data_IF_010710670477
#
_entry.id   IF_010710670477
#
_cell.length_a   1.000
_cell.length_b   1.000
_cell.length_c   1.000
_cell.angle_alpha   90.00
_cell.angle_beta   90.00
_cell.angle_gamma   90.00
#
_symmetry.space_group_name_H-M   'P 1'
#
loop_
_entity.id
_entity.type
_entity.pdbx_description
1 polymer ?
#
# COMPACT_ATOMS: atom_id res chain seq x y z
N UNK A 1 5.45 -12.14 6.84
CA UNK A 1 4.35 -13.01 5.90
C UNK A 1 3.27 -13.86 6.81
N UNK A 2 4.16 -15.03 7.59
CA UNK A 2 3.73 -15.62 8.37
C UNK A 2 3.11 -15.37 9.23
N UNK A 3 3.11 -14.16 9.94
CA UNK A 3 2.21 -13.92 11.09
C UNK A 3 1.01 -13.05 10.88
N UNK A 4 1.56 -12.04 9.66
CA UNK A 4 0.30 -11.02 8.66
C UNK A 4 -0.50 -11.93 8.13
N UNK A 5 -0.43 -13.04 7.24
CA UNK A 5 -1.23 -13.65 6.37
C UNK A 5 -2.61 -14.56 7.03
N UNK A 6 -2.35 -14.91 7.92
CA UNK A 6 -3.27 -15.60 9.14
C UNK A 6 -4.60 -14.50 9.27
N UNK A 7 -4.10 -13.34 9.32
CA UNK A 7 -5.10 -12.27 10.04
C UNK A 7 -5.51 -11.94 8.85
N UNK A 8 -5.58 -11.78 8.05
CA UNK A 8 -6.08 -10.99 6.67
C UNK A 8 -7.47 -11.33 6.57
N UNK A 9 -8.26 -12.75 7.40
CA UNK A 9 -9.24 -13.08 7.24
C UNK A 9 -10.63 -12.33 7.64
N UNK A 10 -9.71 -11.42 8.69
CA UNK A 10 -10.86 -10.69 9.60
C UNK A 10 -11.54 -9.62 8.85
N UNK A 11 -10.98 -9.21 7.51
CA UNK A 11 -11.06 -8.26 6.85
C UNK A 11 -11.66 -8.08 5.72
N UNK A 12 -11.34 -10.09 5.27
CA UNK A 12 -11.60 -10.32 3.78
C UNK A 12 -11.39 -12.13 3.82
N UNK A 13 -12.81 -12.48 4.37
CA UNK A 13 -12.57 -14.02 4.31
C UNK A 13 -11.76 -14.97 3.40
N UNK A 14 -12.23 -14.54 1.87
CA UNK A 14 -11.78 -15.72 0.90
C UNK A 14 -10.04 -15.03 0.64
N UNK A 15 -9.57 -13.69 1.54
CA UNK A 15 -7.98 -13.66 1.08
C UNK A 15 -7.34 -14.46 1.91
N UNK A 16 -7.75 -15.18 2.75
CA UNK A 16 -7.02 -15.95 3.68
C UNK A 16 -6.78 -17.66 2.62
N UNK A 17 -7.59 -18.10 1.62
CA UNK A 17 -7.20 -18.51 -0.02
C UNK A 17 -6.18 -18.05 -0.94
N UNK A 18 -6.06 -17.05 -0.67
CA UNK A 18 -5.03 -16.04 -2.03
C UNK A 18 -3.82 -16.57 -1.96
N UNK A 19 -2.98 -16.72 -3.15
CA UNK A 19 -1.28 -17.58 -3.05
C UNK A 19 -0.24 -16.05 -2.54
N UNK A 20 -0.31 -16.01 -1.33
CA UNK A 20 0.07 -14.41 -0.65
C UNK A 20 1.89 -14.74 -0.73
N UNK A 21 2.47 -13.91 -1.92
CA UNK A 21 3.67 -13.93 -2.21
C UNK A 21 4.61 -12.41 -1.42
N UNK A 22 5.91 -13.06 -1.18
CA UNK A 22 6.75 -11.84 -1.22
C UNK A 22 7.84 -11.85 -1.77
N UNK A 23 7.96 -10.96 -3.03
CA UNK A 23 9.33 -11.45 -4.07
C UNK A 23 10.30 -9.88 -3.23
N UNK A 24 11.53 -10.32 -3.03
CA UNK A 24 12.26 -9.62 -2.23
C UNK A 24 12.91 -8.89 -3.77
N UNK A 25 13.09 -7.63 -3.90
CA UNK A 25 14.31 -7.36 -4.99
C UNK A 25 15.47 -6.35 -4.63
N UNK A 26 16.53 -7.23 -4.81
CA UNK A 26 17.82 -6.52 -4.63
C UNK A 26 18.57 -5.29 -5.24
N UNK A 27 17.67 -4.25 -4.77
CA UNK A 27 18.54 -2.93 -5.21
C UNK A 27 18.08 -1.74 -4.14
N UNK A 28 18.74 -0.58 -4.27
CA UNK A 28 19.01 0.32 -3.77
C UNK A 28 17.31 1.22 -3.93
N UNK A 29 16.39 0.97 -4.33
CA UNK A 29 14.92 1.85 -4.70
C UNK A 29 14.62 1.52 -3.08
N UNK A 30 13.93 2.83 -2.79
CA UNK A 30 13.28 2.92 -1.52
C UNK A 30 11.88 2.55 -1.96
N UNK A 31 11.16 1.52 -2.00
CA UNK A 31 10.17 0.86 -2.53
C UNK A 31 9.39 -0.18 -1.96
N UNK A 32 8.14 -0.61 -2.02
CA UNK A 32 6.91 -1.25 -2.04
C UNK A 32 6.10 -1.85 -2.32
N UNK A 33 5.43 -2.46 -3.53
CA UNK A 33 4.06 -2.59 -4.02
C UNK A 33 3.14 -4.09 -4.04
N UNK A 34 2.19 -4.08 -3.87
CA UNK A 34 1.09 -4.80 -3.81
C UNK A 34 0.81 -4.96 -5.40
N UNK A 35 0.50 -5.98 -5.66
CA UNK A 35 -0.63 -6.42 -7.12
C UNK A 35 -1.87 -7.18 -6.16
N UNK A 36 -2.98 -6.96 -7.19
CA UNK A 36 -4.22 -7.91 -6.69
C UNK A 36 -3.67 -9.53 -6.19
N UNK A 37 -4.32 -9.82 -5.87
CA UNK A 37 -4.17 -11.49 -5.45
C UNK A 37 -2.90 -11.60 -4.55
N UNK A 38 -2.68 -10.94 -4.11
CA UNK A 38 -1.78 -10.85 -2.81
C UNK A 38 0.41 -10.98 -2.86
N UNK A 39 -0.11 -10.64 -4.31
CA UNK A 39 1.55 -10.73 -4.88
C UNK A 39 2.22 -9.33 -4.10
N UNK A 40 3.23 -9.23 -3.08
CA UNK A 40 3.63 -8.23 -2.82
C UNK A 40 5.62 -7.97 -3.56
N UNK A 41 6.06 -7.00 -3.92
CA UNK A 41 7.28 -6.83 -4.27
C UNK A 41 7.49 -5.72 -3.00
N UNK A 42 9.16 -6.62 -2.74
CA UNK A 42 9.83 -5.27 -1.32
C UNK A 42 11.28 -5.11 -1.95
N UNK A 43 11.49 -3.75 -1.69
CA UNK A 43 13.19 -3.89 -2.19
C UNK A 43 14.08 -3.34 -1.08
N UNK A 44 15.05 -3.73 -1.27
CA UNK A 44 16.05 -3.87 0.00
C UNK A 44 16.52 -2.71 0.11
N UNK A 45 16.53 -2.00 -0.86
CA UNK A 45 16.43 -0.33 -0.73
C UNK A 45 15.80 0.41 0.84
N UNK A 46 14.51 -0.21 0.56
CA UNK A 46 13.54 0.31 1.94
C UNK A 46 14.10 0.23 3.15
N UNK A 47 14.64 -1.10 3.74
CA UNK A 47 15.09 -2.17 4.82
C UNK A 47 16.85 -0.89 5.18
N UNK A 48 17.49 -1.14 3.94
CA UNK A 48 18.97 -0.55 4.53
C UNK A 48 18.83 0.86 4.77
N UNK A 49 18.16 1.75 3.63
CA UNK A 49 18.21 3.00 3.72
C UNK A 49 17.47 3.82 4.74
N UNK A 50 16.58 3.33 5.54
CA UNK A 50 15.59 3.39 6.87
C UNK A 50 15.96 2.59 7.77
N UNK A 51 16.59 1.94 7.72
CA UNK A 51 17.57 1.10 8.85
C UNK A 51 16.31 0.74 9.81
N UNK A 52 14.95 -0.13 9.11
CA UNK A 52 13.76 -0.86 9.38
C UNK A 52 13.93 -2.12 10.46
N UNK A 53 13.15 -1.86 11.24
CA UNK A 53 13.57 -2.60 12.22
C UNK A 53 12.39 -4.39 11.21
N UNK A 54 12.04 -5.23 12.52
CA UNK A 54 10.98 -6.15 11.76
C UNK A 54 9.38 -5.50 11.90
N UNK A 55 8.94 -4.30 13.70
CA UNK A 55 7.50 -4.01 13.13
C UNK A 55 7.72 -3.14 12.34
N UNK A 56 8.92 -2.13 11.37
CA UNK A 56 8.58 -1.52 10.47
C UNK A 56 8.35 -1.53 9.30
N UNK A 57 8.96 -2.87 9.24
CA UNK A 57 8.65 -3.87 8.39
C UNK A 57 7.21 -4.27 7.79
N UNK A 58 7.00 -4.92 9.08
CA UNK A 58 5.21 -5.33 9.20
C UNK A 58 4.55 -4.40 9.15
N UNK A 59 4.91 -3.26 9.25
CA UNK A 59 3.65 -1.70 8.73
C UNK A 59 4.02 -1.58 7.56
N UNK A 60 5.05 -1.64 6.74
CA UNK A 60 5.08 -1.56 5.40
C UNK A 60 4.27 -2.71 4.60
N UNK A 61 4.49 -3.62 5.15
CA UNK A 61 3.96 -5.35 4.52
C UNK A 61 2.43 -4.88 4.76
N UNK A 62 1.94 -4.39 6.06
CA UNK A 62 0.28 -4.33 6.69
C UNK A 62 -0.24 -3.31 6.03
N UNK A 63 0.36 -2.13 5.06
CA UNK A 63 0.12 -1.09 4.39
C UNK A 63 -0.05 -1.90 3.48
N UNK A 64 0.04 -2.43 2.64
CA UNK A 64 0.57 -3.10 1.18
C UNK A 64 -0.70 -4.35 1.44
N UNK A 65 -0.64 -5.07 2.02
CA UNK A 65 -1.30 -6.21 2.59
C UNK A 65 -3.20 -5.41 2.12
N UNK A 66 -3.39 -4.17 3.11
CA UNK A 66 -4.23 -3.50 3.14
C UNK A 66 -4.76 -2.75 1.82
N UNK A 67 -3.77 -2.33 0.83
CA UNK A 67 -4.24 -2.22 -0.64
C UNK A 67 -4.75 -2.82 -1.41
N UNK A 68 -4.29 -4.50 -1.37
CA UNK A 68 -5.36 -5.44 -1.92
C UNK A 68 -6.44 -5.97 -1.21
N UNK A 69 -6.34 -6.31 -0.06
CA UNK A 69 -7.62 -6.50 0.73
C UNK A 69 -8.55 -5.49 0.48
N UNK A 70 -8.56 -4.31 0.28
CA UNK A 70 -9.34 -3.02 -0.40
C UNK A 70 -9.42 -2.94 -1.35
N UNK A 71 -8.85 -3.85 -2.60
CA UNK A 71 -9.14 -3.23 -4.30
C UNK A 71 -8.83 -2.49 -4.59
N UNK A 72 -7.60 -1.12 -3.78
CA UNK A 72 -7.10 -0.23 -4.20
C UNK A 72 -6.76 0.00 -5.70
N UNK A 73 -5.64 -1.09 -6.35
CA UNK A 73 -5.50 -1.43 -7.15
C UNK A 73 -6.31 -1.84 -8.51
N UNK A 74 -7.67 -1.97 -8.40
CA UNK A 74 -8.58 -2.33 -9.30
C UNK A 74 -9.59 -1.63 -9.50
N UNK A 75 -10.14 -0.61 -7.99
CA UNK A 75 -10.63 0.80 -8.23
C UNK A 75 -9.86 1.87 -8.84
N UNK A 76 -8.78 1.93 -8.99
CA UNK A 76 -7.82 2.64 -9.52
C UNK A 76 -7.75 2.60 -10.86
N UNK A 77 -7.41 1.27 -11.55
CA UNK A 77 -7.54 0.78 -12.66
C UNK A 77 -8.93 1.01 -13.32
N UNK A 78 -9.94 0.85 -12.52
CA UNK A 78 -11.37 0.88 -13.18
C UNK A 78 -11.72 2.82 -13.21
N UNK A 79 -11.17 3.43 -12.47
CA UNK A 79 -11.44 4.63 -12.26
C UNK A 79 -10.68 5.32 -14.01
N UNK A 80 -9.47 4.85 -13.65
CA UNK A 80 -8.15 4.92 -15.41
C UNK A 80 -9.51 4.66 -16.48
N UNK A 81 -9.68 3.75 -16.72
CA UNK A 81 -10.68 3.07 -17.84
C UNK A 81 -11.60 3.80 -18.68
N UNK A 82 -12.52 4.34 -16.71
CA UNK A 82 -13.57 4.99 -17.21
C UNK A 82 -13.60 6.69 -17.53
N UNK A 83 -12.27 6.84 -17.05
CA UNK A 83 -11.39 8.43 -17.62
C UNK A 83 -10.99 7.88 -18.63
N UNK A 84 -10.08 7.33 -19.65
CA UNK A 84 -10.10 7.08 -21.20
C UNK A 84 -11.38 6.95 -21.94
N UNK A 85 -12.20 6.12 -21.50
CA UNK A 85 -13.42 6.22 -22.39
C UNK A 85 -14.30 7.84 -22.17
N UNK A 86 -13.95 8.32 -21.41
CA UNK A 86 -14.77 9.86 -20.99
C UNK A 86 -13.75 10.98 -22.08
N UNK A 87 -12.79 10.29 -21.63
CA UNK A 87 -11.57 11.58 -23.38
C UNK A 87 -12.32 10.84 -24.29
N UNK A 88 -12.48 9.68 -24.58
CA UNK A 88 -12.37 9.22 -26.25
C UNK A 88 -13.95 9.23 -26.53
N UNK A 89 -14.96 9.14 -25.74
CA UNK A 89 -15.88 9.75 -25.52
C UNK A 89 -16.12 11.32 -26.29
N UNK A 90 -15.55 12.40 -25.71
CA UNK A 90 -15.27 13.92 -26.26
C UNK A 90 -14.17 13.70 -26.95
N UNK A 91 -13.08 13.21 -27.20
CA UNK A 91 -12.43 13.20 -28.50
C UNK A 91 -13.37 12.80 -29.69
N UNK A 92 -14.05 11.50 -29.86
CA UNK A 92 -15.46 11.55 -30.69
C UNK A 92 -16.37 12.83 -31.32
N UNK A 93 -16.68 13.16 -29.95
CA UNK A 93 -17.41 14.13 -31.07
C UNK A 93 -16.66 15.81 -30.95
N UNK A 94 -15.43 15.88 -30.97
CA UNK A 94 -14.46 16.98 -31.35
C UNK A 94 -14.24 16.25 -32.48
N UNK A 95 -14.24 14.86 -33.39
CA UNK A 95 -13.89 14.63 -34.46
C UNK A 95 -12.31 14.20 -34.18
N UNK A 96 -11.53 13.99 -33.30
CA UNK A 96 -10.37 12.94 -32.94
C UNK A 96 -10.24 11.58 -33.02
N UNK A 97 -10.29 11.29 -33.40
CA UNK A 97 -10.27 9.40 -33.84
C UNK A 97 -10.20 8.85 -32.68
N UNK A 98 -10.23 7.04 -32.73
CA UNK A 98 -10.14 6.68 -31.63
C UNK A 98 -8.82 5.21 -31.64
N UNK A 99 -7.81 5.26 -30.33
CA UNK A 99 -7.03 4.10 -30.19
C UNK A 99 -6.97 3.10 -29.16
N UNK A 100 -7.67 2.13 -29.89
CA UNK A 100 -8.11 1.35 -29.07
C UNK A 100 -6.98 0.20 -28.49
N UNK A 101 -5.46 -0.09 -29.11
CA UNK A 101 -4.74 -0.96 -28.75
C UNK A 101 -3.68 -0.57 -27.69
N UNK A 102 -3.72 1.34 -27.90
CA UNK A 102 -2.98 1.74 -26.89
C UNK A 102 -3.55 1.96 -25.44
N UNK A 103 -4.48 1.16 -25.23
CA UNK A 103 -5.88 1.63 -23.76
C UNK A 103 -5.32 0.53 -23.46
N UNK A 104 -4.70 -0.44 -23.36
CA UNK A 104 -4.09 -2.01 -22.55
C UNK A 104 -2.72 -1.54 -21.37
N UNK A 105 -2.04 -1.05 -22.43
CA UNK A 105 -0.72 -1.17 -21.96
C UNK A 105 -0.50 0.10 -21.21
N UNK A 106 -1.25 1.38 -21.64
CA UNK A 106 -1.35 2.17 -20.78
C UNK A 106 -2.14 2.12 -19.08
N UNK A 107 -3.59 1.47 -19.20
CA UNK A 107 -3.88 0.94 -18.05
C UNK A 107 -2.81 0.33 -16.73
N UNK A 108 -2.38 -0.05 -17.32
CA UNK A 108 -1.17 -1.14 -16.57
C UNK A 108 0.02 -0.60 -16.21
N UNK A 109 0.12 0.57 -16.98
CA UNK A 109 1.36 1.21 -16.42
C UNK A 109 0.98 2.24 -15.33
N UNK A 110 -0.43 3.31 -15.86
CA UNK A 110 -0.96 4.05 -14.87
C UNK A 110 -1.12 3.30 -13.50
N UNK A 111 -1.93 2.13 -13.98
CA UNK A 111 -2.47 1.53 -12.09
C UNK A 111 -0.80 1.24 -11.31
N UNK A 112 0.08 0.56 -12.08
CA UNK A 112 1.81 0.92 -10.58
C UNK A 112 2.56 2.47 -10.78
N UNK A 113 2.40 3.09 -11.92
CA UNK A 113 3.01 4.43 -11.53
C UNK A 113 1.95 5.84 -10.89
N UNK A 114 0.58 5.53 -11.04
CA UNK A 114 -0.04 6.72 -10.58
C UNK A 114 -0.03 6.67 -9.34
N UNK A 115 -0.19 7.94 -7.92
CA UNK A 115 -0.31 7.54 -7.05
C UNK A 115 -1.83 7.10 -6.65
N UNK A 116 -2.18 6.06 -5.46
CA UNK A 116 -3.30 6.40 -5.03
C UNK A 116 -4.00 7.22 -4.28
N UNK A 117 -5.51 7.56 -4.27
CA UNK A 117 -6.08 8.23 -3.78
C UNK A 117 -5.71 8.54 -2.48
N UNK A 118 -6.04 9.76 -1.66
CA UNK A 118 -5.77 9.87 -0.14
C UNK A 118 -6.56 9.20 0.86
N UNK A 119 -7.69 8.94 -0.05
CA UNK A 119 -8.62 8.30 0.91
C UNK A 119 -8.11 6.52 0.84
N UNK A 120 -7.61 6.15 0.17
CA UNK A 120 -6.97 5.20 0.03
C UNK A 120 -6.01 4.67 0.74
N UNK A 121 -5.47 5.72 0.84
CA UNK A 121 -4.31 5.74 1.38
C UNK A 121 -4.62 5.25 3.07
N UNK A 122 -5.54 6.58 3.53
CA UNK A 122 -5.56 6.49 4.94
C UNK A 122 -6.65 5.48 5.31
N UNK A 123 -6.94 4.44 4.59
CA UNK A 123 -7.52 3.35 4.56
C UNK A 123 -7.01 2.30 4.68
N UNK A 124 -5.73 2.19 4.17
CA UNK A 124 -4.63 1.38 3.86
C UNK A 124 -3.89 1.23 5.25
N UNK A 125 -3.42 2.49 5.50
CA UNK A 125 -2.73 3.05 6.88
C UNK A 125 -3.53 2.13 8.37
N UNK A 126 -4.52 2.75 8.03
CA UNK A 126 -5.65 2.18 9.30
C UNK A 126 -5.93 0.62 9.38
N UNK A 127 -6.20 -0.39 8.10
CA UNK A 127 -6.30 -1.84 7.82
C UNK A 127 -5.24 -2.26 8.04
N UNK A 128 -3.83 -1.25 7.90
CA UNK A 128 -2.43 -1.98 7.92
C UNK A 128 -2.00 -2.32 9.31
N UNK A 129 -2.27 -0.78 10.16
CA UNK A 129 -2.26 -0.86 11.39
C UNK A 129 -2.70 -1.86 12.11
N UNK A 130 -4.10 -2.27 12.19
CA UNK A 130 -4.50 -3.33 12.70
C UNK A 130 -4.16 -4.64 12.06
N UNK A 131 -4.14 -4.83 11.07
CA UNK A 131 -3.13 -6.38 10.66
C UNK A 131 -2.17 -6.26 11.44
N UNK A 132 -1.27 -5.47 11.68
CA UNK A 132 0.30 -5.67 11.93
C UNK A 132 -0.01 -6.18 13.67
N UNK A 133 -0.77 -4.86 14.04
CA UNK A 133 -1.36 -5.49 15.76
C UNK A 133 -1.89 -6.65 15.98
N UNK A 134 -2.74 -7.33 15.20
CA UNK A 134 -2.98 -8.57 15.35
C UNK A 134 -1.96 -9.79 14.87
N UNK A 135 -1.35 -9.21 14.16
CA UNK A 135 -0.13 -10.13 13.91
C UNK A 135 1.19 -10.00 14.94
N UNK A 136 0.94 -9.28 16.14
CA UNK A 136 1.92 -9.26 17.22
C UNK A 136 2.94 -8.49 17.01
N UNK A 137 3.02 -7.70 15.71
CA UNK A 137 4.07 -6.18 15.34
C UNK A 137 3.80 -5.07 16.44
N UNK A 138 4.75 -4.28 16.74
CA UNK A 138 4.33 -2.79 17.24
C UNK A 138 3.14 -2.09 16.61
N UNK A 139 2.55 -1.68 16.83
CA UNK A 139 1.36 -0.46 16.05
C UNK A 139 2.43 1.00 15.97
N UNK A 140 2.84 1.23 17.06
CA UNK A 140 3.84 2.44 17.02
C UNK A 140 5.02 2.26 16.05
N UNK A 141 5.42 1.32 15.06
CA UNK A 141 6.47 1.26 14.47
C UNK A 141 5.54 2.01 12.94
N UNK A 142 4.42 1.83 12.48
CA UNK A 142 3.66 2.61 11.39
C UNK A 142 4.21 4.09 11.35
N UNK A 143 3.97 4.57 12.56
CA UNK A 143 4.20 6.18 13.27
C UNK A 143 5.83 6.39 12.91
N UNK A 144 6.56 5.43 13.30
CA UNK A 144 8.07 5.75 12.80
C UNK A 144 8.67 5.77 11.91
N UNK A 145 8.03 4.61 11.01
CA UNK A 145 8.38 4.90 9.54
C UNK A 145 8.15 5.83 8.75
N UNK A 146 6.83 5.91 8.94
CA UNK A 146 6.32 7.24 8.15
C UNK A 146 6.92 8.83 8.36
N UNK A 147 7.56 9.36 9.57
CA UNK A 147 8.88 9.71 10.05
C UNK A 147 10.26 9.23 9.80
N UNK A 148 10.68 8.40 9.25
CA UNK A 148 12.22 8.08 9.00
C UNK A 148 11.63 8.42 7.20
N UNK A 149 10.73 7.75 6.69
CA UNK A 149 10.03 8.13 4.94
C UNK A 149 10.01 10.04 5.03
N UNK A 150 9.24 10.55 5.65
CA UNK A 150 9.57 11.90 5.58
C UNK A 150 10.61 12.93 5.34
N UNK A 151 11.58 11.95 6.46
CA UNK A 151 13.08 12.81 6.98
C UNK A 151 14.03 12.03 5.27
N UNK A 152 13.62 11.42 4.69
CA UNK A 152 14.68 11.17 3.36
C UNK A 152 13.90 11.93 2.47
N UNK A 153 12.90 12.84 2.52
CA UNK A 153 12.25 13.22 1.25
C UNK A 153 12.75 14.55 0.38
N UNK A 154 14.12 14.73 1.28
CA UNK A 154 15.21 16.11 0.38
C UNK A 154 14.99 15.35 -1.19
N UNK A 155 13.99 16.92 -1.99
CA UNK A 155 14.65 16.68 -3.80
C UNK A 155 14.28 16.04 -4.36
N UNK A 156 12.83 15.58 -4.10
CA UNK A 156 12.11 14.69 -5.16
C UNK A 156 11.68 13.27 -4.44
N UNK A 157 11.35 13.38 -3.12
CA UNK A 157 10.86 12.04 -2.38
C UNK A 157 11.90 10.50 -2.35
N UNK A 158 11.66 9.75 -1.73
CA UNK A 158 11.71 8.30 -1.72
C UNK A 158 10.85 7.74 -2.81
N UNK A 159 10.98 6.75 -4.02
CA UNK A 159 9.94 6.69 -5.15
C UNK A 159 8.70 5.58 -4.61
N UNK A 160 8.68 5.33 -3.18
CA UNK A 160 7.70 5.01 -1.99
C UNK A 160 6.51 6.16 -1.99
N UNK A 161 7.15 6.94 -1.93
CA UNK A 161 5.95 8.51 -1.82
C UNK A 161 5.45 8.68 -2.96
N UNK A 162 6.35 8.78 -4.39
CA UNK A 162 5.51 9.42 -5.31
C UNK A 162 4.25 8.13 -5.64
N UNK A 163 4.06 6.80 -5.16
CA UNK A 163 2.77 5.88 -5.12
C UNK A 163 2.22 6.30 -4.57
N UNK A 164 2.32 6.66 -2.97
CA UNK A 164 1.75 6.67 -1.06
C UNK A 164 2.48 7.59 -0.73
N UNK A 165 1.70 9.19 -1.15
CA UNK A 165 2.13 10.41 -0.92
C UNK A 165 1.65 10.08 1.12
N UNK A 166 2.75 10.43 1.52
CA UNK A 166 2.38 10.84 2.91
C UNK A 166 1.98 12.58 3.46
N UNK A 167 1.10 12.66 4.33
CA UNK A 167 1.04 13.83 4.44
C UNK A 167 1.02 13.94 6.29
N UNK A 168 1.14 15.30 6.91
CA UNK A 168 1.39 15.66 8.26
C UNK A 168 -0.20 14.94 8.89
N UNK A 169 -1.32 14.91 8.15
CA UNK A 169 -2.64 14.42 8.27
C UNK A 169 -2.31 12.79 8.61
N UNK A 170 -2.04 12.23 7.74
CA UNK A 170 -1.79 10.33 7.89
C UNK A 170 -1.34 10.32 9.20
N UNK A 171 0.45 10.78 9.09
CA UNK A 171 0.77 10.51 10.44
C UNK A 171 0.19 11.02 12.02
N UNK A 172 -0.51 11.86 12.14
CA UNK A 172 -1.36 12.39 12.94
C UNK A 172 -2.57 11.00 13.08
N UNK A 173 -3.40 10.96 12.62
CA UNK A 173 -4.10 9.82 11.59
C UNK A 173 -3.80 8.62 12.41
N UNK A 174 -2.49 8.27 11.61
CA UNK A 174 -2.31 6.95 12.49
C UNK A 174 -1.95 7.09 14.37
N UNK A 175 -0.58 8.24 14.54
CA UNK A 175 -1.03 8.17 15.89
C UNK A 175 -2.19 7.97 17.10
N UNK A 176 -3.03 8.83 16.22
CA UNK A 176 -4.03 8.35 16.88
C UNK A 176 -5.31 7.40 16.85
N UNK A 177 -4.86 6.43 16.20
CA UNK A 177 -5.62 5.22 16.32
C UNK A 177 -4.66 3.46 16.84
N UNK A 178 -3.39 4.80 16.90
CA UNK A 178 -2.10 2.86 17.82
C UNK A 178 -3.22 3.43 19.00
N UNK A 179 -3.90 3.69 19.83
CA UNK A 179 -4.26 3.20 21.22
C UNK A 179 -5.63 2.55 21.04
N UNK A 180 -6.11 2.60 19.52
CA UNK A 180 -7.22 1.72 19.26
C UNK A 180 -6.74 -0.07 19.15
N UNK A 181 -5.69 0.03 19.00
CA UNK A 181 -5.00 -1.50 18.11
C UNK A 181 -4.05 -1.87 19.00
N UNK A 182 -3.91 -1.08 19.97
CA UNK A 182 -2.56 -1.77 20.87
C UNK A 182 -3.44 -3.00 21.81
N UNK A 183 -4.67 -3.40 22.05
CA UNK A 183 -5.12 -4.23 22.92
C UNK A 183 -5.00 -5.39 22.23
N UNK A 184 -4.89 -5.52 20.93
CA UNK A 184 -5.08 -6.73 19.35
C UNK A 184 -2.98 -6.80 19.95
N UNK A 185 -2.68 -5.95 19.53
CA UNK A 185 -1.26 -6.25 19.89
C UNK A 185 -0.76 -7.02 21.50
N UNK A 186 -1.12 -6.30 22.45
CA UNK A 186 -0.69 -6.89 23.40
C UNK A 186 -1.72 -8.84 23.67
N UNK A 187 -3.05 -9.00 23.04
CA UNK A 187 -3.22 -10.43 22.85
C UNK A 187 -2.59 -11.66 22.12
N UNK A 188 -1.84 -10.66 21.55
CA UNK A 188 -1.18 -11.39 19.73
C UNK A 188 0.52 -11.59 20.44
N UNK A 189 0.49 -10.68 21.39
CA UNK A 189 2.38 -10.87 22.00
C UNK A 189 2.09 -12.03 22.78
N UNK A 190 1.16 -12.16 23.95
CA UNK A 190 1.59 -12.91 24.81
C UNK A 190 0.87 -14.72 24.00
N UNK A 191 0.46 -14.55 23.18
CA UNK A 191 0.60 -16.01 21.93
C UNK A 191 1.74 -16.69 21.54
N UNK A 192 2.71 -15.30 21.61
CA UNK A 192 3.73 -15.69 21.01
C UNK A 192 5.34 -16.47 21.24
#
# INVERSE_FOLDING_TARGET
>A
MQRLVPQVATFRPDAARWPWQLVLINEDTVNAHVMAGGKITFYTGLIRKLKLTDDEIAAVMGHEMAHALREHSREKMSQSAAGDLAVSIGGALLGLGSGATQMASMGKQLALDLPFSRSMESEADLYGLELAARAGYDPRAAVTLWQKMAQLGGGGGPAFMSTHPASADRIAALQASVPRVMPLYEAARVQR
#
